data_IF_105996841589
#
_entry.id   IF_105996841589
#
_cell.length_a   1.000
_cell.length_b   1.000
_cell.length_c   1.000
_cell.angle_alpha   90.00
_cell.angle_beta   90.00
_cell.angle_gamma   90.00
#
_symmetry.space_group_name_H-M   'P 1'
#
loop_
_entity.id
_entity.type
_entity.pdbx_description
1 polymer ?
#
# COMPACT_ATOMS: atom_id res chain seq x y z
N UNK A 1 -27.63 -69.71 -36.88
CA UNK A 1 -26.35 -70.64 -37.54
C UNK A 1 -25.39 -69.96 -37.66
N UNK A 2 -24.31 -69.89 -36.59
CA UNK A 2 -22.76 -69.99 -36.87
C UNK A 2 -22.12 -68.73 -37.97
N UNK A 3 -21.38 -68.32 -37.60
CA UNK A 3 -19.86 -68.75 -36.64
C UNK A 3 -18.69 -67.38 -37.65
N UNK A 4 -18.16 -66.93 -35.84
CA UNK A 4 -16.99 -66.59 -35.20
C UNK A 4 -15.90 -66.04 -35.87
N UNK A 5 -15.00 -65.37 -34.99
CA UNK A 5 -13.87 -65.00 -35.50
C UNK A 5 -12.97 -64.60 -36.11
N UNK A 6 -12.60 -63.30 -36.11
CA UNK A 6 -10.39 -62.73 -35.63
C UNK A 6 -10.59 -61.11 -35.73
N UNK A 7 -10.33 -61.17 -34.80
CA UNK A 7 -9.11 -60.61 -33.90
C UNK A 7 -8.10 -60.40 -34.37
N UNK A 8 -7.56 -58.94 -34.55
CA UNK A 8 -6.29 -58.23 -34.81
C UNK A 8 -6.16 -57.25 -33.66
N UNK A 9 -5.10 -58.13 -32.45
CA UNK A 9 -4.55 -57.42 -31.55
C UNK A 9 -3.64 -56.31 -31.78
N UNK A 10 -4.01 -54.71 -31.96
CA UNK A 10 -2.80 -53.70 -31.36
C UNK A 10 -3.27 -52.87 -30.34
N UNK A 11 -2.73 -53.12 -29.05
CA UNK A 11 -2.48 -52.51 -28.16
C UNK A 11 -0.44 -52.56 -28.08
N UNK A 12 0.62 -51.64 -27.81
CA UNK A 12 0.34 -50.52 -26.63
C UNK A 12 0.92 -48.97 -27.26
N UNK A 13 0.62 -48.20 -26.41
CA UNK A 13 1.48 -47.00 -25.64
C UNK A 13 0.69 -45.79 -26.62
N UNK A 14 0.20 -45.08 -25.96
CA UNK A 14 1.21 -43.68 -25.73
C UNK A 14 0.38 -43.34 -23.82
N UNK A 15 1.40 -43.06 -23.32
CA UNK A 15 1.96 -42.46 -21.69
C UNK A 15 1.21 -41.19 -21.79
N UNK A 16 0.51 -40.98 -20.24
CA UNK A 16 0.24 -39.92 -19.92
C UNK A 16 0.94 -38.86 -20.48
N UNK A 17 0.32 -37.85 -20.48
CA UNK A 17 0.61 -36.49 -20.84
C UNK A 17 -0.01 -35.43 -19.21
N UNK A 18 -0.15 -36.32 -18.23
CA UNK A 18 -0.66 -35.57 -17.12
C UNK A 18 -0.02 -33.73 -17.34
N UNK A 19 -0.90 -32.90 -17.65
CA UNK A 19 -0.24 -31.41 -17.36
C UNK A 19 -0.41 -31.17 -16.15
N UNK A 20 0.99 -31.71 -15.24
CA UNK A 20 1.09 -31.18 -14.32
C UNK A 20 1.99 -29.57 -13.77
N UNK A 21 1.12 -28.80 -14.16
CA UNK A 21 1.69 -27.48 -13.85
C UNK A 21 0.51 -26.58 -13.57
N UNK A 22 -0.91 -26.97 -13.81
CA UNK A 22 -1.84 -25.62 -13.06
C UNK A 22 -2.19 -25.66 -11.65
N UNK A 23 -2.02 -27.27 -10.92
CA UNK A 23 -1.99 -27.50 -9.48
C UNK A 23 -1.40 -26.82 -8.86
N UNK A 24 0.48 -27.13 -8.66
CA UNK A 24 1.27 -26.09 -8.07
C UNK A 24 1.58 -24.37 -7.78
N UNK A 25 0.67 -24.21 -8.89
CA UNK A 25 0.58 -22.73 -9.32
C UNK A 25 -0.58 -22.48 -8.22
N UNK A 26 -1.48 -23.37 -8.29
CA UNK A 26 -2.92 -23.10 -7.28
C UNK A 26 -3.06 -22.99 -6.13
N UNK A 27 -2.14 -24.27 -5.70
CA UNK A 27 -1.40 -24.60 -4.52
C UNK A 27 -0.78 -23.65 -4.06
N UNK A 28 0.30 -23.24 -4.32
CA UNK A 28 1.00 -21.82 -3.61
C UNK A 28 0.79 -20.69 -3.96
N UNK A 29 -0.50 -20.12 -5.00
CA UNK A 29 -1.30 -19.08 -4.36
C UNK A 29 -2.39 -19.60 -3.09
N UNK A 30 -3.00 -20.35 -3.15
CA UNK A 30 -4.05 -20.58 -1.76
C UNK A 30 -2.87 -20.42 -0.76
N UNK A 31 -2.28 -20.77 -0.80
CA UNK A 31 -1.18 -21.14 0.37
C UNK A 31 -0.82 -19.39 0.35
N UNK A 32 -0.24 -18.73 -0.21
CA UNK A 32 -0.05 -17.69 0.23
C UNK A 32 -0.99 -16.53 1.01
N UNK A 33 -2.06 -16.45 -0.49
CA UNK A 33 -3.04 -16.05 -0.11
C UNK A 33 -3.78 -16.14 1.43
N UNK A 34 -4.07 -17.42 1.81
CA UNK A 34 -4.75 -17.60 3.32
C UNK A 34 -3.81 -17.23 4.17
N UNK A 35 -2.20 -17.21 4.36
CA UNK A 35 -0.95 -17.41 5.20
C UNK A 35 -1.83 -15.06 4.95
N UNK A 36 -1.92 -14.42 4.13
CA UNK A 36 -1.79 -13.06 3.66
C UNK A 36 -3.14 -13.19 4.06
N UNK A 37 -4.14 -13.53 4.68
CA UNK A 37 -5.23 -13.28 5.46
C UNK A 37 -5.50 -13.27 6.64
N UNK A 38 -4.54 -14.41 6.98
CA UNK A 38 -4.12 -14.24 8.86
C UNK A 38 -3.10 -13.23 9.36
N UNK A 39 -2.23 -13.07 8.42
CA UNK A 39 -1.81 -11.82 8.72
C UNK A 39 -2.80 -10.67 9.04
N UNK A 40 -3.78 -10.43 8.24
CA UNK A 40 -4.17 -9.29 8.12
C UNK A 40 -5.14 -9.28 9.50
N UNK A 41 -6.03 -10.44 9.56
CA UNK A 41 -6.83 -10.82 10.54
C UNK A 41 -5.93 -10.67 11.75
N UNK A 42 -4.62 -10.91 12.13
CA UNK A 42 -3.77 -11.02 13.29
C UNK A 42 -3.46 -9.02 13.77
N UNK A 43 -3.04 -8.87 12.51
CA UNK A 43 -2.57 -7.39 12.37
C UNK A 43 -3.73 -6.23 12.49
N UNK A 44 -5.06 -6.84 12.28
CA UNK A 44 -6.25 -5.99 13.02
C UNK A 44 -6.78 -6.27 13.93
N UNK A 45 -6.48 -7.02 14.49
CA UNK A 45 -7.17 -7.96 15.59
C UNK A 45 -5.55 -6.92 16.82
N UNK A 46 -4.81 -7.15 16.57
CA UNK A 46 -3.80 -6.22 17.27
C UNK A 46 -4.26 -4.80 17.67
N UNK A 47 -4.11 -4.29 16.31
CA UNK A 47 -4.69 -2.84 16.38
C UNK A 47 -6.15 -2.61 17.67
N UNK A 48 -6.64 -3.54 17.25
CA UNK A 48 -8.49 -3.00 17.79
C UNK A 48 -7.60 -3.78 19.85
N UNK A 49 -7.13 -4.47 20.15
CA UNK A 49 -6.60 -4.61 21.21
C UNK A 49 -5.96 -3.20 22.33
N UNK A 50 -5.25 -2.37 21.22
CA UNK A 50 -4.87 -1.23 21.48
C UNK A 50 -5.31 0.04 21.39
N UNK A 51 -6.50 -0.06 20.18
CA UNK A 51 -6.79 1.31 20.61
C UNK A 51 -8.50 1.45 20.04
N UNK A 52 -8.68 0.05 19.74
CA UNK A 52 -10.65 -0.37 20.19
C UNK A 52 -11.23 -0.31 18.99
N UNK A 53 -12.40 -1.07 19.06
CA UNK A 53 -12.82 -1.70 17.89
C UNK A 53 -13.04 -0.42 16.75
N UNK A 54 -13.62 0.62 17.27
CA UNK A 54 -13.92 1.82 16.52
C UNK A 54 -12.69 2.77 15.52
N UNK A 55 -11.96 2.36 16.15
CA UNK A 55 -10.49 3.22 15.79
C UNK A 55 -9.23 2.12 15.26
N UNK A 56 -10.17 1.02 14.60
CA UNK A 56 -9.35 0.02 13.76
C UNK A 56 -9.25 0.89 12.63
N UNK A 57 -7.93 1.04 11.79
CA UNK A 57 -7.25 1.61 10.52
C UNK A 57 -6.10 1.05 10.11
N UNK A 58 -6.70 0.34 8.96
CA UNK A 58 -5.63 0.12 7.92
C UNK A 58 -5.41 0.65 6.87
N UNK A 59 -4.22 0.38 5.97
CA UNK A 59 -4.34 0.65 4.38
C UNK A 59 -4.81 0.66 3.34
N UNK A 60 -5.79 1.30 2.69
CA UNK A 60 -6.25 0.92 1.56
C UNK A 60 -5.62 1.42 0.16
N UNK A 61 -6.37 1.58 -0.62
CA UNK A 61 -6.05 2.09 -1.84
C UNK A 61 -6.06 3.90 -2.43
N UNK A 62 -6.14 4.28 -1.30
CA UNK A 62 -5.81 5.93 -1.56
C UNK A 62 -5.85 6.39 0.15
N UNK A 63 -5.10 5.23 0.83
CA UNK A 63 -4.65 5.29 2.53
C UNK A 63 -3.30 4.62 2.70
N UNK A 64 -2.37 5.71 2.77
CA UNK A 64 -1.17 5.04 3.40
C UNK A 64 -1.82 5.18 4.66
N UNK A 65 -1.27 3.76 5.26
CA UNK A 65 -1.69 3.58 7.23
C UNK A 65 -0.58 2.81 7.14
N UNK A 66 0.57 3.37 8.20
CA UNK A 66 2.13 2.57 8.83
C UNK A 66 1.76 2.67 10.44
N UNK A 67 1.67 2.06 11.23
CA UNK A 67 1.95 1.67 12.46
C UNK A 67 3.01 1.27 13.10
N UNK A 68 3.21 1.51 14.35
CA UNK A 68 5.07 1.54 14.66
C UNK A 68 4.74 1.97 16.28
N UNK A 69 5.89 1.86 16.89
CA UNK A 69 6.10 1.83 18.15
C UNK A 69 4.75 0.58 19.41
N UNK A 70 5.23 -0.37 18.52
CA UNK A 70 3.99 -1.54 19.26
C UNK A 70 2.71 -1.51 19.16
N UNK A 71 2.47 -0.83 17.78
CA UNK A 71 0.92 -0.54 17.15
C UNK A 71 0.50 0.80 18.05
N UNK A 72 1.33 2.02 18.87
CA UNK A 72 0.64 2.99 19.61
C UNK A 72 0.57 3.70 18.62
N UNK A 73 1.72 4.11 17.97
CA UNK A 73 1.71 5.36 16.89
C UNK A 73 1.63 5.15 15.55
N UNK A 74 0.36 5.86 14.74
CA UNK A 74 0.46 5.67 13.11
C UNK A 74 0.18 6.94 12.60
N UNK A 75 1.51 6.31 11.48
CA UNK A 75 0.86 7.82 10.22
C UNK A 75 -0.37 7.50 9.21
N UNK A 76 -1.55 8.18 9.03
CA UNK A 76 -2.12 7.99 7.93
C UNK A 76 -2.14 9.36 6.80
N UNK A 77 -2.21 8.97 5.48
CA UNK A 77 -2.02 9.53 4.63
C UNK A 77 -3.37 9.53 3.65
N UNK A 78 -4.17 10.08 3.53
CA UNK A 78 -4.95 10.34 2.83
C UNK A 78 -4.97 10.99 1.48
N UNK A 79 -4.59 10.28 0.27
CA UNK A 79 -4.74 10.67 -0.98
C UNK A 79 -5.44 11.57 -1.64
N UNK A 80 -6.66 11.13 -1.23
CA UNK A 80 -7.96 11.97 -2.07
C UNK A 80 -7.90 13.34 -0.83
N UNK A 81 -8.08 13.35 0.07
CA UNK A 81 -8.00 14.65 0.83
C UNK A 81 -6.78 15.32 0.82
N UNK A 82 -5.78 14.62 0.82
CA UNK A 82 -4.23 15.67 0.69
C UNK A 82 -4.06 15.71 2.33
N UNK A 83 -4.63 14.71 3.18
CA UNK A 83 -4.43 15.58 4.78
C UNK A 83 -3.11 14.11 5.04
N UNK A 84 -2.21 14.55 5.91
CA UNK A 84 -1.39 13.46 6.60
C UNK A 84 -1.91 13.86 7.89
N UNK A 85 -2.62 12.58 8.79
CA UNK A 85 -2.77 12.46 10.36
C UNK A 85 -1.40 11.69 10.74
N UNK A 86 -0.91 12.02 11.88
CA UNK A 86 -0.31 11.35 12.99
C UNK A 86 -0.87 11.52 14.00
N UNK A 87 -0.95 9.78 14.54
CA UNK A 87 -1.85 9.99 15.94
C UNK A 87 -0.41 8.84 16.69
N UNK A 88 -0.95 9.25 18.12
CA UNK A 88 -0.46 8.34 19.36
C UNK A 88 -1.26 7.89 20.47
N UNK A 89 -1.40 6.96 21.24
CA UNK A 89 -2.03 6.54 22.14
C UNK A 89 -1.06 6.16 23.34
N UNK A 90 0.38 6.76 23.16
CA UNK A 90 1.61 5.78 23.96
C UNK A 90 1.08 7.03 25.10
N UNK A 91 1.63 6.78 26.48
CA UNK A 91 0.77 6.81 27.76
C UNK A 91 2.15 7.92 28.17
N UNK A 92 3.01 7.81 27.90
CA UNK A 92 4.67 7.88 28.08
C UNK A 92 5.26 9.04 27.03
N UNK A 93 5.54 10.31 27.16
CA UNK A 93 6.58 11.05 25.83
C UNK A 93 5.34 10.90 24.81
N UNK A 94 4.02 11.12 24.64
CA UNK A 94 3.85 11.32 23.05
C UNK A 94 3.88 12.44 22.21
N UNK A 95 4.56 13.24 22.85
CA UNK A 95 5.30 14.63 21.82
C UNK A 95 6.23 13.68 21.06
N UNK A 96 7.39 13.19 22.10
CA UNK A 96 8.62 12.29 21.21
C UNK A 96 8.05 11.44 20.14
N UNK A 97 7.14 10.54 20.50
CA UNK A 97 6.40 9.67 19.39
C UNK A 97 5.89 9.79 18.14
N UNK A 98 4.56 10.99 18.72
CA UNK A 98 4.81 11.93 17.54
C UNK A 98 5.63 12.45 16.53
N UNK A 99 6.57 13.35 17.08
CA UNK A 99 7.94 13.95 16.34
C UNK A 99 8.95 12.73 15.43
N UNK A 100 8.98 11.68 16.37
CA UNK A 100 9.68 10.78 15.20
C UNK A 100 8.72 10.36 14.08
N UNK A 101 7.22 9.84 14.31
CA UNK A 101 6.36 9.90 13.25
C UNK A 101 6.42 10.80 12.03
N UNK A 102 6.38 11.99 12.50
CA UNK A 102 6.26 13.16 11.58
C UNK A 102 8.01 13.07 11.19
N UNK A 103 8.77 13.28 11.25
CA UNK A 103 10.28 13.33 10.65
C UNK A 103 10.03 11.99 9.32
N UNK A 104 9.87 10.83 9.82
CA UNK A 104 9.94 9.70 9.33
C UNK A 104 9.22 9.55 8.20
N UNK A 105 8.09 10.02 8.61
CA UNK A 105 7.07 10.36 7.20
C UNK A 105 6.84 11.09 6.19
N UNK A 106 7.91 12.00 6.46
CA UNK A 106 8.08 13.35 6.01
C UNK A 106 9.00 13.00 4.82
N UNK A 107 10.05 12.37 5.15
CA UNK A 107 11.39 11.81 4.66
C UNK A 107 11.37 10.47 3.91
N UNK A 108 10.41 9.58 4.17
CA UNK A 108 9.48 8.43 3.36
C UNK A 108 10.45 8.28 2.17
N UNK A 109 11.42 7.01 1.76
CA UNK A 109 11.58 7.04 0.27
C UNK A 109 10.14 6.57 -0.85
N UNK A 110 10.44 6.39 -1.75
CA UNK A 110 9.69 5.71 -2.87
C UNK A 110 9.84 4.64 -3.23
N UNK A 111 9.72 3.49 -2.33
CA UNK A 111 10.00 2.13 -2.75
C UNK A 111 8.94 1.63 -1.49
N UNK A 112 8.00 1.46 -2.29
CA UNK A 112 6.60 0.29 -1.92
C UNK A 112 7.03 -0.98 -1.27
N UNK A 113 7.80 -1.59 -2.56
CA UNK A 113 8.78 -2.79 -2.38
C UNK A 113 9.20 -3.26 -0.72
N UNK A 114 9.78 -2.19 -0.04
CA UNK A 114 10.52 -2.25 0.82
C UNK A 114 9.90 -1.88 2.09
N UNK A 115 8.55 -1.69 2.37
CA UNK A 115 7.63 -1.23 3.49
C UNK A 115 6.86 -2.11 3.37
N UNK A 116 6.74 -2.77 4.63
CA UNK A 116 5.28 -3.86 5.32
C UNK A 116 4.52 -2.97 6.00
N UNK A 117 3.25 -2.66 5.31
CA UNK A 117 2.00 -1.68 6.06
C UNK A 117 1.38 -2.79 7.30
N UNK A 118 1.80 -3.63 7.10
CA UNK A 118 0.86 -4.72 7.95
C UNK A 118 1.62 -5.38 9.51
N UNK A 119 2.86 -4.65 9.45
CA UNK A 119 3.35 -4.88 10.67
C UNK A 119 3.94 -3.94 10.90
N UNK A 120 4.19 -3.83 13.02
CA UNK A 120 4.86 -2.69 13.39
C UNK A 120 6.19 -2.14 13.40
N UNK A 121 7.01 -2.76 12.32
CA UNK A 121 8.67 -2.61 12.56
C UNK A 121 8.70 -1.58 11.48
N UNK A 122 9.99 -0.75 12.28
CA UNK A 122 10.39 0.35 11.68
C UNK A 122 11.11 0.29 10.59
N UNK A 123 10.42 -0.05 9.32
CA UNK A 123 11.53 -0.10 8.50
C UNK A 123 11.46 0.70 6.92
N UNK A 124 10.72 2.09 7.75
CA UNK A 124 10.82 3.94 6.67
C UNK A 124 12.24 3.97 6.82
N UNK A 125 12.79 3.79 5.24
CA UNK A 125 13.92 4.49 4.88
C UNK A 125 13.78 6.02 4.65
N UNK A 126 14.39 6.43 5.35
CA UNK A 126 14.92 8.04 5.24
C UNK A 126 15.25 7.98 4.03
N UNK A 127 14.51 8.93 3.08
CA UNK A 127 15.94 9.13 1.34
C UNK A 127 15.82 10.58 1.14
N UNK A 128 17.10 10.79 0.06
CA UNK A 128 17.68 11.95 -0.57
C UNK A 128 16.31 12.60 -0.67
N UNK A 129 15.58 11.96 -1.84
CA UNK A 129 14.22 12.35 -2.46
C UNK A 129 13.15 11.98 -1.78
N UNK A 130 12.38 12.34 -0.99
CA UNK A 130 11.02 12.16 -0.40
C UNK A 130 10.07 11.66 -1.36
N UNK A 131 9.73 10.53 -0.69
CA UNK A 131 7.97 10.36 -1.57
C UNK A 131 7.15 12.03 -1.60
N UNK A 132 6.87 12.57 -0.66
CA UNK A 132 6.09 13.86 0.21
C UNK A 132 6.98 14.90 -0.61
N UNK A 133 8.26 15.07 -1.23
CA UNK A 133 8.90 15.92 -1.30
C UNK A 133 7.80 16.90 -2.32
N UNK A 134 8.10 18.29 -2.25
CA UNK A 134 7.04 19.27 -2.32
C UNK A 134 5.67 19.23 -2.60
N UNK A 135 5.47 17.60 -2.42
CA UNK A 135 3.87 17.43 -1.65
C UNK A 135 3.36 18.46 -0.65
N UNK A 136 4.38 18.33 0.30
CA UNK A 136 4.20 18.48 1.64
C UNK A 136 5.06 20.21 1.78
N UNK A 137 4.56 21.38 2.50
CA UNK A 137 5.68 22.44 2.74
C UNK A 137 5.74 22.53 4.51
N UNK A 138 6.58 23.12 4.78
CA UNK A 138 6.94 23.26 5.70
C UNK A 138 6.09 24.78 6.23
N UNK A 139 6.03 25.44 8.07
CA UNK A 139 5.47 26.91 8.04
C UNK A 139 6.12 27.47 7.62
N UNK A 140 7.02 27.58 6.50
CA UNK A 140 7.84 28.69 5.72
C UNK A 140 7.44 28.82 4.44
N UNK A 141 6.74 27.69 3.98
CA UNK A 141 6.33 27.41 2.74
C UNK A 141 6.97 26.67 1.80
N UNK A 142 8.21 25.96 2.50
CA UNK A 142 9.36 25.53 1.89
C UNK A 142 9.29 24.13 1.75
N UNK A 143 9.79 23.00 0.52
CA UNK A 143 9.42 21.81 0.51
C UNK A 143 10.80 21.17 1.73
N UNK A 144 10.32 19.92 2.63
CA UNK A 144 10.86 19.13 3.11
C UNK A 144 11.80 17.79 2.71
N UNK A 145 12.89 17.85 2.67
CA UNK A 145 13.63 16.64 2.04
C UNK A 145 14.87 16.53 3.08
N UNK A 146 15.20 17.46 4.05
CA UNK A 146 16.06 17.50 5.18
C UNK A 146 15.57 17.26 6.54
N UNK A 147 16.75 16.10 7.24
CA UNK A 147 16.33 15.78 8.53
C UNK A 147 16.12 17.02 9.82
N UNK A 148 17.01 17.92 9.31
CA UNK A 148 17.07 19.03 10.42
C UNK A 148 15.28 20.14 10.00
N UNK A 149 14.93 20.05 8.86
CA UNK A 149 13.89 20.79 8.22
C UNK A 149 12.94 20.06 8.94
N UNK A 150 12.65 19.10 8.59
CA UNK A 150 11.51 17.90 9.04
C UNK A 150 11.55 18.03 10.47
N UNK A 151 12.37 17.65 11.03
CA UNK A 151 12.69 17.94 13.01
C UNK A 151 12.08 19.28 13.46
N UNK A 152 12.40 20.68 13.32
CA UNK A 152 11.86 21.55 12.68
C UNK A 152 10.52 22.09 13.20
N UNK A 153 9.59 21.38 12.05
CA UNK A 153 8.48 21.30 11.20
C UNK A 153 8.29 20.62 12.32
N UNK A 154 7.82 19.51 12.38
CA UNK A 154 7.71 18.91 13.49
C UNK A 154 7.72 19.33 15.02
N UNK A 155 8.38 20.12 15.42
CA UNK A 155 8.77 20.66 17.15
C UNK A 155 7.52 21.89 16.48
N UNK A 156 7.55 22.41 15.08
CA UNK A 156 6.49 23.31 15.12
C UNK A 156 5.29 22.84 15.51
N UNK A 157 4.84 21.63 14.84
CA UNK A 157 3.44 21.30 15.17
C UNK A 157 3.08 20.69 16.41
N UNK A 158 4.14 20.10 16.83
CA UNK A 158 3.65 20.06 18.55
C UNK A 158 3.30 20.43 19.27
N UNK A 159 3.84 21.98 18.95
CA UNK A 159 4.17 23.26 19.66
C UNK A 159 2.31 23.80 19.27
N UNK A 160 2.42 23.81 18.24
CA UNK A 160 0.92 25.02 17.63
C UNK A 160 -0.57 24.05 17.29
N UNK A 161 -0.10 22.43 16.40
CA UNK A 161 -1.24 22.25 16.26
C UNK A 161 -1.65 20.47 16.75
N UNK A 162 -0.99 20.79 17.73
CA UNK A 162 -0.91 19.23 18.28
C UNK A 162 -2.76 19.10 19.15
N UNK A 163 -3.49 18.18 19.06
CA UNK A 163 -4.85 17.66 18.79
C UNK A 163 -4.84 16.74 20.27
N UNK A 164 -5.65 16.74 20.68
CA UNK A 164 -6.13 15.77 22.07
C UNK A 164 -7.89 15.31 21.52
N UNK A 165 -7.24 14.05 21.37
CA UNK A 165 -9.23 13.62 21.53
C UNK A 165 -9.31 12.06 22.58
N UNK A 166 -10.75 11.89 22.97
CA UNK A 166 -10.95 10.56 23.67
C UNK A 166 -11.52 9.72 23.15
N UNK A 167 -11.44 8.38 22.81
CA UNK A 167 -12.15 7.57 22.20
C UNK A 167 -11.70 6.06 23.51
N UNK A 168 -13.16 5.71 23.68
CA UNK A 168 -13.19 4.70 24.64
C UNK A 168 -12.67 5.68 26.23
N UNK A 169 -11.70 4.44 26.24
CA UNK A 169 -10.53 4.83 27.31
C UNK A 169 -9.53 5.36 27.16
N UNK A 170 -9.01 5.66 25.85
CA UNK A 170 -7.65 6.27 25.27
C UNK A 170 -7.79 7.34 25.20
N UNK A 171 -6.93 8.24 25.45
CA UNK A 171 -6.17 9.58 24.85
C UNK A 171 -5.30 9.24 23.59
N UNK A 172 -6.07 10.17 22.63
CA UNK A 172 -5.03 10.15 21.65
C UNK A 172 -4.79 11.41 21.05
N UNK A 173 -3.58 11.53 20.75
CA UNK A 173 -2.74 12.72 20.72
C UNK A 173 -2.16 12.91 19.21
N UNK A 174 -2.59 13.91 18.29
CA UNK A 174 -2.90 13.71 17.24
C UNK A 174 -2.10 15.24 16.33
N UNK A 175 -1.51 15.18 15.35
CA UNK A 175 -1.29 16.33 14.47
C UNK A 175 -1.55 16.06 12.80
N UNK A 176 -2.09 17.00 12.19
CA UNK A 176 -2.39 17.07 10.83
C UNK A 176 -1.61 17.78 10.02
N UNK A 177 -1.44 17.34 9.01
CA UNK A 177 -0.64 18.31 8.17
C UNK A 177 -1.47 18.09 6.77
N UNK A 178 -1.75 19.24 6.15
CA UNK A 178 -2.21 19.52 4.66
C UNK A 178 -1.26 19.30 3.75
N UNK A 179 -1.32 18.42 2.57
CA UNK A 179 -0.60 18.48 1.53
C UNK A 179 -1.13 19.74 0.55
N UNK A 180 -0.01 20.35 -0.50
CA UNK A 180 -0.21 21.55 -1.22
C UNK A 180 -1.31 21.40 -1.82
N UNK A 181 -2.67 22.21 -2.43
CA UNK A 181 -3.38 22.21 -3.23
C UNK A 181 -3.51 21.38 -3.94
N UNK A 182 -2.22 21.16 -5.13
CA UNK A 182 -2.36 20.73 -6.51
C UNK A 182 -1.18 18.90 -6.10
N UNK A 183 -1.55 18.68 -4.89
CA UNK A 183 -0.81 17.48 -4.62
C UNK A 183 -0.78 16.29 -5.26
N UNK A 184 -2.30 16.13 -6.14
CA UNK A 184 -2.86 15.26 -6.96
C UNK A 184 -1.42 15.20 -8.21
N UNK A 185 -1.35 16.64 -8.55
CA UNK A 185 -0.67 16.90 -9.84
C UNK A 185 0.49 16.56 -9.85
N UNK A 186 1.24 17.14 -8.62
CA UNK A 186 2.69 16.40 -8.34
C UNK A 186 2.74 14.87 -8.15
N UNK A 187 1.97 14.30 -7.49
CA UNK A 187 2.26 13.00 -7.72
C UNK A 187 1.95 11.95 -8.99
N UNK A 188 0.59 12.66 -10.23
CA UNK A 188 0.83 12.00 -11.16
C UNK A 188 1.91 12.28 -12.27
N UNK A 189 2.80 13.72 -11.95
CA UNK A 189 3.74 14.01 -12.87
C UNK A 189 4.99 12.85 -12.70
N UNK A 190 5.01 12.05 -11.34
CA UNK A 190 5.97 10.82 -11.67
C UNK A 190 5.59 9.79 -12.60
N UNK A 191 4.77 9.90 -12.55
CA UNK A 191 4.20 8.63 -13.33
C UNK A 191 3.67 8.62 -15.44
N UNK A 192 3.63 10.14 -15.24
CA UNK A 192 3.72 10.95 -16.92
C UNK A 192 4.28 9.90 -17.47
N UNK A 193 6.13 9.33 -17.52
CA UNK A 193 6.59 8.65 -18.39
C UNK A 193 6.45 7.58 -18.67
N UNK A 194 6.15 7.35 -17.63
CA UNK A 194 5.03 5.50 -17.94
C UNK A 194 3.93 4.91 -17.99
N UNK A 195 3.31 6.42 -17.96
CA UNK A 195 2.02 5.91 -19.09
C UNK A 195 2.01 6.70 -20.39
N UNK A 196 3.09 7.22 -20.44
CA UNK A 196 3.40 7.24 -22.01
C UNK A 196 4.04 6.52 -22.67
N UNK A 197 5.08 5.80 -22.12
CA UNK A 197 5.37 4.29 -22.83
C UNK A 197 4.19 3.52 -22.79
N UNK A 198 3.52 3.02 -21.36
CA UNK A 198 2.54 1.86 -21.49
C UNK A 198 0.72 2.37 -22.55
N UNK A 199 1.06 3.91 -23.18
CA UNK A 199 -0.22 4.39 -23.98
C UNK A 199 0.56 3.96 -25.47
N UNK A 200 1.72 4.25 -25.82
CA UNK A 200 2.92 3.84 -27.13
C UNK A 200 2.47 2.36 -27.61
N UNK A 201 2.75 1.51 -25.96
CA UNK A 201 2.94 -0.02 -26.50
C UNK A 201 1.54 -0.47 -26.62
N UNK A 202 0.49 -0.12 -26.44
CA UNK A 202 -0.74 -0.35 -25.87
C UNK A 202 -1.69 0.13 -27.03
N UNK A 203 -1.43 1.28 -27.25
CA UNK A 203 -2.90 1.50 -28.02
C UNK A 203 -3.65 2.47 -27.28
N UNK A 204 -3.18 2.85 -26.07
CA UNK A 204 -4.45 3.11 -25.18
C UNK A 204 -4.45 4.99 -24.47
N UNK A 205 -5.31 5.50 -24.42
CA UNK A 205 -5.10 6.80 -24.84
C UNK A 205 -4.53 6.86 -22.98
N UNK A 206 -3.53 8.11 -23.37
CA UNK A 206 -2.73 8.76 -22.17
C UNK A 206 -3.84 9.03 -20.97
N UNK A 207 -5.10 9.58 -20.99
CA UNK A 207 -5.99 10.24 -20.47
C UNK A 207 -6.66 8.74 -19.59
N UNK A 208 -6.97 7.90 -20.44
CA UNK A 208 -7.81 7.00 -19.85
C UNK A 208 -6.89 6.37 -18.61
N UNK A 209 -5.59 6.16 -19.07
CA UNK A 209 -5.00 5.22 -18.47
C UNK A 209 -4.68 6.39 -16.85
N UNK A 210 -4.24 7.49 -17.43
CA UNK A 210 -4.22 8.33 -15.80
C UNK A 210 -5.68 8.50 -15.14
N UNK A 211 -6.65 8.72 -15.79
CA UNK A 211 -7.95 8.50 -14.94
C UNK A 211 -8.41 7.28 -14.65
N UNK A 212 -8.18 6.15 -14.60
CA UNK A 212 -7.72 4.89 -13.95
C UNK A 212 -7.12 4.65 -12.49
N UNK A 213 -5.78 5.61 -12.96
CA UNK A 213 -4.93 5.35 -12.06
C UNK A 213 -4.90 6.27 -11.25
N UNK A 214 -5.73 7.84 -11.28
CA UNK A 214 -6.41 8.16 -10.45
C UNK A 214 -8.04 7.73 -9.67
N UNK A 215 -8.33 7.01 -9.97
CA UNK A 215 -9.45 6.55 -9.80
C UNK A 215 -9.05 5.21 -8.57
N UNK A 216 -8.24 4.45 -9.07
CA UNK A 216 -8.11 3.29 -8.18
C UNK A 216 -7.43 3.87 -7.30
N UNK A 217 -6.28 4.73 -7.34
CA UNK A 217 -5.60 4.75 -6.13
C UNK A 217 -5.12 6.10 -5.80
N UNK A 218 -5.38 7.59 -6.77
CA UNK A 218 -4.99 8.70 -6.06
C UNK A 218 -3.75 8.95 -6.61
N UNK A 219 -3.07 7.89 -7.52
CA UNK A 219 -1.38 7.98 -7.06
C UNK A 219 -0.76 7.64 -6.51
N UNK A 220 -1.35 6.70 -5.25
CA UNK A 220 -0.68 5.96 -4.50
C UNK A 220 0.22 4.64 -4.65
N UNK A 221 1.08 4.94 -4.38
CA UNK A 221 2.51 3.68 -4.90
C UNK A 221 2.09 2.61 -3.88
N UNK A 222 1.41 2.93 -2.85
CA UNK A 222 1.49 1.42 -1.59
C UNK A 222 0.42 1.07 -1.42
N UNK A 223 -0.78 1.14 -2.85
CA UNK A 223 -2.04 1.20 -2.52
C UNK A 223 -1.87 -0.53 -2.75
N UNK A 224 -2.59 -1.21 -1.78
CA UNK A 224 -3.50 -2.40 -1.42
C UNK A 224 -4.89 -2.13 -1.18
N UNK A 225 -5.62 -3.30 -2.02
CA UNK A 225 -7.17 -3.38 -1.37
C UNK A 225 -7.24 -4.46 -0.66
N UNK A 226 -8.58 -4.62 -0.16
CA UNK A 226 -9.14 -6.01 0.83
C UNK A 226 -9.37 -6.50 -0.16
N UNK A 227 -9.58 -6.49 -1.38
CA UNK A 227 -9.72 -7.78 -2.63
C UNK A 227 -8.05 -7.89 -3.19
N UNK A 228 -7.10 -7.87 -2.51
CA UNK A 228 -5.79 -8.74 -3.42
C UNK A 228 -5.55 -7.54 -4.43
N UNK A 229 -6.30 -6.05 -4.36
CA UNK A 229 -5.96 -5.43 -6.11
C UNK A 229 -4.34 -4.55 -5.65
N UNK A 230 -3.20 -4.48 -6.47
CA UNK A 230 -2.22 -3.98 -5.65
C UNK A 230 -1.87 -3.09 -6.96
N UNK A 231 -1.51 -0.87 -6.24
CA UNK A 231 -0.57 -0.56 -6.66
C UNK A 231 -1.56 0.44 -7.58
N UNK A 232 -0.85 1.40 -8.45
CA UNK A 232 -1.23 2.46 -8.80
C UNK A 232 -3.04 2.38 -9.72
N UNK A 233 -2.59 1.22 -10.21
CA UNK A 233 -3.91 0.84 -10.65
C UNK A 233 -4.55 -0.10 -10.63
N UNK A 234 -4.38 -0.55 -9.24
CA UNK A 234 -5.17 -2.06 -8.51
C UNK A 234 -4.97 -3.10 -9.66
N UNK A 235 -4.15 -3.89 -9.61
CA UNK A 235 -4.42 -4.61 -10.46
C UNK A 235 -4.60 -6.17 -9.56
N UNK A 236 -4.94 -7.20 -9.83
CA UNK A 236 -5.61 -8.09 -9.37
C UNK A 236 -4.34 -9.29 -9.96
N UNK A 237 -3.72 -9.98 -9.01
CA UNK A 237 -2.65 -10.81 -9.61
C UNK A 237 -2.93 -11.85 -10.69
N UNK A 238 -4.15 -12.51 -10.15
CA UNK A 238 -4.43 -13.95 -10.33
C UNK A 238 -6.07 -13.54 -11.78
N UNK A 239 -6.29 -12.59 -11.85
CA UNK A 239 -6.96 -12.10 -13.11
C UNK A 239 -6.34 -11.71 -13.97
N UNK A 240 -7.07 -10.03 -13.71
CA UNK A 240 -5.96 -9.41 -14.66
C UNK A 240 -4.56 -9.69 -15.09
N UNK A 241 -3.56 -9.82 -14.11
CA UNK A 241 -2.48 -9.98 -14.06
C UNK A 241 -1.76 -11.29 -14.94
N UNK A 242 -2.61 -12.47 -14.76
CA UNK A 242 -2.77 -13.56 -14.78
C UNK A 242 -3.11 -13.65 -16.94
N UNK A 243 -4.52 -12.69 -17.16
CA UNK A 243 -4.39 -12.75 -18.76
C UNK A 243 -3.92 -12.10 -19.14
N UNK A 244 -3.40 -11.21 -18.82
CA UNK A 244 -1.92 -10.36 -19.56
C UNK A 244 -0.95 -11.43 -19.88
N UNK A 245 -0.03 -11.96 -18.67
CA UNK A 245 0.96 -12.56 -19.26
C UNK A 245 0.27 -14.02 -19.95
N UNK A 246 -0.64 -14.74 -20.22
CA UNK A 246 -1.47 -15.60 -20.94
C UNK A 246 -1.08 -14.73 -22.40
N UNK A 247 -1.75 -13.72 -22.53
CA UNK A 247 -1.90 -12.70 -24.01
C UNK A 247 -0.93 -12.88 -24.51
N UNK A 248 0.18 -12.75 -23.94
CA UNK A 248 1.83 -11.75 -23.95
C UNK A 248 2.89 -12.53 -24.17
N UNK A 249 3.15 -13.41 -23.17
CA UNK A 249 4.07 -14.38 -22.39
C UNK A 249 4.16 -15.39 -23.13
#
# INVERSE_FOLDING_TARGET
MKKILALLVIAPLLISCSGKKSEEINEAWIKDTNGFDILMGQFAHNIENIWGLNEVLIAGPKDYVKYTDQYQTRSHINFDTGAITIETIATTDPAAHLRQAIISTLLMGDDPGSIDLYSDANDIQISKEPFLYGQVLDNKGAPIRWEWRAAHFADYLLQTKLQKRTSGLHVIYSVTIQLVPNHLDKRAHKYLPMVRKASEKYGVDESLILAIMQTESSFNPYAVSGSDALGLMQVVQHTAGKDVFQMRG
#
